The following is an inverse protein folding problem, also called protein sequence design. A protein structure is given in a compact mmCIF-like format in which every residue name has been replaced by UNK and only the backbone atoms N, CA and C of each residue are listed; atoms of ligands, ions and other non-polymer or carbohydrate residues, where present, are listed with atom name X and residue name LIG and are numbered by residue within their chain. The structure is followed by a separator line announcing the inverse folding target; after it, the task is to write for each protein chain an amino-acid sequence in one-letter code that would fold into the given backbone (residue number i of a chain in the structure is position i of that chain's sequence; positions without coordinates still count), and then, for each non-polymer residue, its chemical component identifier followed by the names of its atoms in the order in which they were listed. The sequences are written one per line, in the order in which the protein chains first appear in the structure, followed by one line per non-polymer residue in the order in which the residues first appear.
data_IF_833274804579
#
_entry.id   IF_833274804579
#
_cell.length_a   1.000
_cell.length_b   1.000
_cell.length_c   1.000
_cell.angle_alpha   90.00
_cell.angle_beta   90.00
_cell.angle_gamma   90.00
#
_symmetry.space_group_name_H-M   'P 1'
#
loop_
_entity.id
_entity.type
_entity.pdbx_description
1 polymer ?
#
# COMPACT_ATOMS: atom_id res chain seq x y z
N UNK A 1 0.33 11.13 -7.04
CA UNK A 1 1.29 11.09 -5.76
C UNK A 1 0.52 9.23 -5.56
N UNK A 2 1.75 8.46 -4.60
CA UNK A 2 1.35 7.53 -3.85
C UNK A 2 1.37 7.34 -2.43
N UNK A 3 1.36 6.43 -1.79
CA UNK A 3 1.18 6.42 -0.28
C UNK A 3 2.16 5.12 0.05
N UNK A 4 2.77 6.32 1.15
CA UNK A 4 4.27 5.43 1.22
C UNK A 4 3.48 4.04 2.75
N UNK A 5 4.77 3.12 2.82
CA UNK A 5 4.27 2.26 4.23
C UNK A 5 4.08 2.84 4.82
N UNK A 6 2.66 2.47 5.35
CA UNK A 6 1.59 2.77 6.72
C UNK A 6 1.16 3.95 6.18
N UNK A 7 0.81 4.41 5.51
CA UNK A 7 0.04 5.65 4.48
C UNK A 7 -1.39 4.87 4.60
N UNK A 8 -2.28 5.85 4.70
CA UNK A 8 -4.02 5.40 4.34
C UNK A 8 -3.93 5.06 2.50
N UNK A 9 -5.23 4.14 2.77
CA UNK A 9 -5.35 4.00 1.54
C UNK A 9 -6.64 3.40 0.79
N UNK A 10 -7.58 3.75 0.45
CA UNK A 10 -8.89 2.90 -0.23
C UNK A 10 -8.85 1.93 -1.30
N UNK A 11 -7.58 1.81 -2.12
CA UNK A 11 -7.34 1.05 -3.23
C UNK A 11 -5.68 0.80 -2.71
N UNK A 12 -5.35 -0.47 -3.58
CA UNK A 12 -3.75 -0.73 -3.85
C UNK A 12 -3.21 0.20 -5.02
N UNK A 13 -4.53 0.79 -5.35
CA UNK A 13 -3.42 2.10 -6.85
C UNK A 13 -3.23 3.36 -6.08
N UNK A 14 -3.67 2.78 -4.53
CA UNK A 14 -3.25 4.64 -4.07
C UNK A 14 -1.72 3.95 -3.07
N UNK A 15 -1.45 2.90 -3.20
CA UNK A 15 0.25 2.32 -2.24
C UNK A 15 1.27 3.03 -3.62
N UNK A 16 2.42 3.20 -2.86
CA UNK A 16 3.84 2.93 -4.11
C UNK A 16 4.56 1.58 -4.24
N UNK A 17 5.16 1.48 -5.62
CA UNK A 17 5.50 0.45 -6.13
C UNK A 17 6.01 -0.39 -4.18
N UNK A 18 5.61 -2.25 -4.53
CA UNK A 18 6.13 -2.86 -3.43
C UNK A 18 4.95 -2.64 -2.13
N UNK A 19 3.53 -1.72 -2.64
CA UNK A 19 2.69 -1.04 -1.48
C UNK A 19 1.09 -2.29 -2.18
N UNK A 20 0.79 -2.70 -1.12
CA UNK A 20 -0.85 -2.95 -1.29
C UNK A 20 -1.19 -2.69 -0.58
N UNK A 21 -2.96 -2.36 -0.26
CA UNK A 21 -3.78 -1.55 0.79
C UNK A 21 -4.27 -2.83 1.19
N UNK A 22 -4.12 -2.98 2.54
CA UNK A 22 -4.85 -3.91 3.52
C UNK A 22 -6.02 -3.56 3.57
N UNK A 23 -6.73 -4.55 3.66
CA UNK A 23 -8.34 -4.13 3.54
C UNK A 23 -8.96 -4.19 4.99
N UNK A 24 -8.05 -5.20 6.03
CA UNK A 24 -8.66 -5.03 7.38
C UNK A 24 -8.41 -3.38 7.95
N UNK A 25 -7.29 -2.85 7.89
CA UNK A 25 -7.03 -1.56 8.37
C UNK A 25 -6.90 -0.49 7.69
N UNK A 26 -6.62 -1.00 6.23
CA UNK A 26 -6.92 0.57 5.14
C UNK A 26 -5.73 1.27 5.13
N UNK A 27 -4.47 0.47 4.97
CA UNK A 27 -3.24 1.00 5.45
C UNK A 27 -2.35 0.08 4.38
N UNK A 28 -0.75 1.05 3.47
CA UNK A 28 -0.42 0.65 2.98
C UNK A 28 0.96 -0.42 3.38
N UNK A 29 0.75 -1.65 3.48
CA UNK A 29 1.65 -2.45 3.54
C UNK A 29 2.78 -3.03 2.23
N UNK A 30 3.72 -3.40 2.98
CA UNK A 30 4.45 -4.05 1.83
C UNK A 30 4.19 -5.52 0.96
N UNK A 31 3.69 -5.77 -0.08
CA UNK A 31 3.01 -6.47 -0.97
C UNK A 31 3.75 -7.66 -0.75
N UNK A 32 4.91 -7.87 -0.44
CA UNK A 32 6.05 -9.24 -0.97
C UNK A 32 6.63 -8.78 -2.03
N UNK A 33 6.83 -7.83 -2.90
CA UNK A 33 7.68 -7.80 -4.31
C UNK A 33 9.25 -6.70 -3.60
N UNK A 34 10.50 -7.60 -4.36
CA UNK A 34 11.27 -6.62 -3.85
C UNK A 34 12.00 -6.02 -5.47
N UNK A 35 11.23 -6.04 -6.86
CA UNK A 35 11.67 -5.79 -8.01
C UNK A 35 10.91 -4.55 -8.64
#
# INVERSE_FOLDING_TARGET
ECRYLFGGCSSTSDCCKHLSCRSDWKYCAWDGTFS
#
